data_IF_106521513553
#
_entry.id   IF_106521513553
#
_cell.length_a   1.000
_cell.length_b   1.000
_cell.length_c   1.000
_cell.angle_alpha   90.00
_cell.angle_beta   90.00
_cell.angle_gamma   90.00
#
_symmetry.space_group_name_H-M   'P 1'
#
loop_
_entity.id
_entity.type
_entity.pdbx_description
1 polymer ?
#
# COMPACT_ATOMS: atom_id res chain seq x y z
N UNK A 1 -43.50 23.83 -66.53
CA UNK A 1 -42.27 23.12 -65.78
C UNK A 1 -41.59 23.72 -65.34
N UNK A 2 -41.74 23.64 -63.63
CA UNK A 2 -40.64 24.31 -62.96
C UNK A 2 -39.67 23.53 -62.27
N UNK A 3 -38.60 23.51 -62.59
CA UNK A 3 -37.55 22.36 -61.82
C UNK A 3 -37.22 23.00 -60.30
N UNK A 4 -37.03 21.96 -59.32
CA UNK A 4 -37.03 22.56 -57.88
C UNK A 4 -35.62 22.05 -57.66
N UNK A 5 -34.47 22.84 -58.05
CA UNK A 5 -33.01 22.39 -57.22
C UNK A 5 -33.26 22.39 -55.73
N UNK A 6 -32.91 20.95 -55.21
CA UNK A 6 -33.24 20.31 -54.04
C UNK A 6 -31.39 20.96 -53.49
N UNK A 7 -31.20 22.16 -52.39
CA UNK A 7 -29.63 22.43 -52.25
C UNK A 7 -29.45 20.90 -50.93
N UNK A 8 -28.99 20.58 -51.34
CA UNK A 8 -28.33 19.32 -49.91
C UNK A 8 -27.43 20.25 -48.90
N UNK A 9 -27.56 21.05 -47.72
CA UNK A 9 -26.76 21.33 -47.07
C UNK A 9 -26.12 19.77 -46.17
N UNK A 10 -24.89 20.19 -46.43
CA UNK A 10 -23.67 18.94 -45.35
C UNK A 10 -23.46 19.71 -44.70
N UNK A 11 -23.80 19.30 -43.49
CA UNK A 11 -23.39 19.90 -42.14
C UNK A 11 -22.36 18.83 -41.51
N UNK A 12 -21.39 19.19 -42.13
CA UNK A 12 -20.19 18.47 -41.11
C UNK A 12 -20.11 18.92 -39.84
N UNK A 13 -20.60 18.38 -39.09
CA UNK A 13 -20.27 18.33 -37.59
C UNK A 13 -19.13 17.53 -37.19
N UNK A 14 -17.42 18.41 -37.35
CA UNK A 14 -16.71 17.88 -36.36
C UNK A 14 -16.90 18.03 -34.82
N UNK A 15 -17.28 16.18 -34.38
CA UNK A 15 -17.23 16.40 -32.94
C UNK A 15 -15.58 16.86 -32.78
N UNK A 16 -14.98 17.65 -32.15
CA UNK A 16 -14.00 17.75 -31.34
C UNK A 16 -14.58 16.90 -29.91
N UNK A 17 -13.95 16.05 -29.72
CA UNK A 17 -14.18 15.46 -28.54
C UNK A 17 -13.13 16.05 -27.59
N UNK A 18 -13.59 16.99 -27.07
CA UNK A 18 -12.73 17.48 -25.95
C UNK A 18 -13.07 16.99 -24.52
N UNK A 19 -11.61 15.91 -24.59
CA UNK A 19 -11.46 15.52 -23.66
C UNK A 19 -10.79 16.65 -22.60
N UNK A 20 -12.05 17.31 -22.02
CA UNK A 20 -11.75 18.28 -20.76
C UNK A 20 -11.33 16.68 -19.70
N UNK A 21 -10.63 16.46 -19.62
CA UNK A 21 -9.80 16.00 -18.08
C UNK A 21 -10.72 16.88 -17.09
N UNK A 22 -10.86 16.66 -15.93
CA UNK A 22 -11.15 17.23 -14.93
C UNK A 22 -9.74 17.92 -14.80
N UNK A 23 -10.18 19.62 -14.01
CA UNK A 23 -8.87 20.11 -14.43
C UNK A 23 -8.47 19.60 -12.48
N UNK A 24 -7.01 19.34 -12.74
CA UNK A 24 -6.69 18.59 -11.95
C UNK A 24 -5.95 19.89 -10.60
N UNK A 25 -7.70 19.64 -9.76
CA UNK A 25 -7.15 21.25 -8.86
C UNK A 25 -6.14 21.06 -8.17
N UNK A 26 -5.76 22.05 -8.41
CA UNK A 26 -3.90 22.04 -8.00
C UNK A 26 -4.08 21.92 -6.22
N UNK A 27 -4.14 20.85 -5.70
CA UNK A 27 -3.92 20.83 -4.54
C UNK A 27 -3.20 21.53 -3.41
N UNK A 28 -3.07 22.69 -3.40
CA UNK A 28 -2.28 23.33 -2.47
C UNK A 28 -1.71 22.66 -0.84
N UNK A 29 -0.62 22.64 -1.06
CA UNK A 29 -0.75 21.80 0.62
C UNK A 29 -1.68 21.98 1.17
N UNK A 30 -2.51 21.35 2.15
CA UNK A 30 -3.48 21.81 3.16
C UNK A 30 -2.67 21.34 4.22
N UNK A 31 -2.58 22.39 4.97
CA UNK A 31 -2.04 22.05 6.53
C UNK A 31 -2.95 21.25 7.31
N UNK A 32 -4.09 21.55 6.85
CA UNK A 32 -4.99 20.24 7.68
C UNK A 32 -5.10 18.94 7.19
N UNK A 33 -4.75 18.82 6.25
CA UNK A 33 -4.47 16.95 5.23
C UNK A 33 -3.23 16.57 6.41
N UNK A 34 -2.35 17.66 5.72
CA UNK A 34 -0.82 17.21 6.15
C UNK A 34 -1.22 16.89 7.81
N UNK A 35 -1.86 17.54 8.78
CA UNK A 35 -2.09 17.66 10.07
C UNK A 35 -2.77 16.65 10.17
N UNK A 36 -3.54 15.79 9.53
CA UNK A 36 -4.78 14.85 9.67
C UNK A 36 -3.77 13.82 9.91
N UNK A 37 -2.97 13.29 8.32
CA UNK A 37 -2.39 12.20 7.78
C UNK A 37 -0.87 11.77 8.69
N UNK A 38 -0.40 13.19 9.34
CA UNK A 38 0.09 12.81 9.95
C UNK A 38 -0.23 12.30 11.66
N UNK A 39 -1.21 12.67 12.32
CA UNK A 39 -1.99 12.31 13.52
C UNK A 39 -2.06 10.50 12.77
N UNK A 40 -2.47 10.18 11.40
CA UNK A 40 -2.85 8.93 11.16
C UNK A 40 -1.59 8.30 11.74
N UNK A 41 -0.62 8.77 11.21
CA UNK A 41 0.91 8.20 11.29
C UNK A 41 1.21 7.58 12.47
N UNK A 42 0.84 8.48 13.46
CA UNK A 42 1.33 8.66 14.91
C UNK A 42 0.76 7.48 15.50
N UNK A 43 -0.57 7.32 15.25
CA UNK A 43 -1.83 6.87 15.99
C UNK A 43 -2.00 5.15 15.52
N UNK A 44 -0.96 4.81 13.87
CA UNK A 44 -0.69 3.78 13.48
C UNK A 44 0.25 3.09 14.09
N UNK A 45 1.60 3.63 14.11
CA UNK A 45 2.53 3.10 14.30
C UNK A 45 3.09 2.88 16.30
N UNK A 46 2.27 3.86 16.95
CA UNK A 46 2.77 4.44 18.46
C UNK A 46 2.23 2.95 19.06
N UNK A 47 1.52 1.98 18.77
CA UNK A 47 1.22 0.75 19.81
C UNK A 47 2.03 -0.75 18.78
N UNK A 48 1.83 -0.54 17.51
CA UNK A 48 3.10 -1.07 16.88
C UNK A 48 4.55 -1.16 17.53
N UNK A 49 4.72 -0.01 17.92
CA UNK A 49 6.49 -0.07 18.78
C UNK A 49 6.00 -0.90 20.33
N UNK A 50 5.70 -0.96 20.59
CA UNK A 50 5.12 -1.63 21.79
C UNK A 50 4.86 -3.20 21.64
N UNK A 51 5.06 -3.81 20.80
CA UNK A 51 4.59 -5.11 20.79
C UNK A 51 6.11 -5.57 20.84
N UNK A 52 7.10 -5.49 20.67
CA UNK A 52 8.43 -6.00 20.82
C UNK A 52 8.34 -5.88 22.28
N UNK A 53 8.61 -5.37 23.02
CA UNK A 53 8.45 -4.97 24.56
C UNK A 53 7.35 -5.61 25.45
N UNK A 54 6.37 -5.52 25.34
CA UNK A 54 5.20 -6.37 25.63
C UNK A 54 5.49 -7.71 25.59
N UNK A 55 5.73 -8.36 24.24
CA UNK A 55 5.85 -9.83 24.35
C UNK A 55 7.14 -10.40 24.79
N UNK A 56 8.09 -9.26 24.48
CA UNK A 56 9.36 -9.58 25.51
C UNK A 56 9.69 -9.66 27.11
N UNK A 57 8.44 -9.11 27.61
CA UNK A 57 7.93 -8.97 28.88
C UNK A 57 7.09 -9.68 29.55
N UNK A 58 5.87 -10.41 28.99
CA UNK A 58 4.79 -10.40 29.36
C UNK A 58 4.48 -11.81 28.30
N UNK A 59 5.18 -12.30 27.09
CA UNK A 59 4.96 -12.84 26.09
C UNK A 59 3.81 -13.12 25.68
N UNK A 60 3.84 -13.63 24.35
CA UNK A 60 2.82 -13.23 22.80
C UNK A 60 1.19 -13.55 23.24
N UNK A 61 1.33 -14.71 24.02
CA UNK A 61 -0.29 -15.26 24.39
C UNK A 61 -0.66 -14.40 25.69
N UNK A 62 0.02 -13.32 26.33
CA UNK A 62 -0.64 -12.25 27.34
C UNK A 62 -1.70 -11.78 27.47
N UNK A 63 -2.06 -11.12 28.13
CA UNK A 63 -3.50 -10.48 28.69
C UNK A 63 -3.17 -9.17 27.77
N UNK A 64 -2.05 -8.62 28.19
CA UNK A 64 -1.34 -7.59 27.95
C UNK A 64 -0.81 -7.60 26.30
N UNK A 65 -0.56 -8.91 25.85
CA UNK A 65 -0.47 -8.68 24.33
C UNK A 65 -2.23 -8.44 23.78
N UNK A 66 -3.04 -9.37 23.86
CA UNK A 66 -4.12 -8.97 23.14
C UNK A 66 -5.00 -8.09 24.01
N UNK A 67 -4.65 -7.38 24.64
CA UNK A 67 -4.96 -5.73 25.25
C UNK A 67 -4.60 -4.91 24.52
N UNK A 68 -3.20 -4.78 24.24
CA UNK A 68 -2.55 -4.36 22.88
C UNK A 68 -3.41 -4.31 21.62
N UNK A 69 -3.19 -5.81 21.30
CA UNK A 69 -3.92 -6.15 19.75
C UNK A 69 -5.00 -5.30 19.66
N UNK A 70 -6.17 -5.86 20.84
CA UNK A 70 -7.65 -4.98 20.85
C UNK A 70 -7.59 -3.42 20.43
N UNK A 71 -6.49 -3.02 21.17
CA UNK A 71 -6.13 -1.40 21.19
C UNK A 71 -5.90 -1.01 19.43
N UNK A 72 -4.95 -1.73 19.14
CA UNK A 72 -4.46 -1.79 17.31
C UNK A 72 -5.11 -1.73 16.82
N UNK A 73 -6.61 -2.77 16.42
CA UNK A 73 -7.53 -3.17 15.79
C UNK A 73 -8.83 -1.72 15.94
N UNK A 74 -8.82 -1.53 17.17
CA UNK A 74 -9.64 -0.30 17.30
C UNK A 74 -8.89 0.64 16.52
N UNK A 75 -7.94 0.86 16.95
CA UNK A 75 -7.22 2.30 15.71
C UNK A 75 -7.16 2.14 14.47
N UNK A 76 -6.66 1.16 14.15
CA UNK A 76 -6.65 0.70 12.34
C UNK A 76 -8.00 0.59 11.89
N UNK A 77 -9.21 0.71 12.46
CA UNK A 77 -10.97 0.63 12.27
C UNK A 77 -11.30 2.26 11.76
N UNK A 78 -10.55 3.35 13.02
CA UNK A 78 -10.90 4.70 12.82
C UNK A 78 -9.87 5.47 11.86
N UNK A 79 -9.18 4.66 11.62
CA UNK A 79 -7.80 5.20 10.48
C UNK A 79 -8.09 4.67 9.00
N UNK A 80 -8.88 3.21 9.01
CA UNK A 80 -9.23 3.22 7.76
C UNK A 80 -10.39 4.02 7.24
N UNK A 81 -11.05 4.28 8.10
CA UNK A 81 -12.29 5.47 7.20
C UNK A 81 -12.20 6.63 7.48
N UNK A 82 -11.09 7.15 7.55
CA UNK A 82 -10.36 8.29 7.72
C UNK A 82 -9.31 8.20 6.46
N UNK A 83 -8.74 7.15 6.44
CA UNK A 83 -7.73 7.03 4.96
C UNK A 83 -8.77 6.85 3.94
N UNK A 84 -9.56 5.81 3.40
CA UNK A 84 -10.40 5.65 2.37
C UNK A 84 -11.11 6.68 2.05
N UNK A 85 -11.56 7.49 2.84
CA UNK A 85 -12.44 8.91 2.71
C UNK A 85 -11.09 9.73 1.98
N UNK A 86 -9.86 9.97 2.05
CA UNK A 86 -9.12 10.87 1.70
C UNK A 86 -8.55 10.18 0.15
N UNK A 87 -8.77 8.97 0.36
CA UNK A 87 -7.82 8.41 -1.27
C UNK A 87 -9.36 8.21 -2.09
N UNK A 88 -10.31 7.89 -1.47
CA UNK A 88 -11.61 8.10 -2.76
C UNK A 88 -11.87 9.47 -3.01
N UNK A 89 -11.56 10.57 -2.12
CA UNK A 89 -11.55 11.89 -2.55
C UNK A 89 -10.47 12.68 -3.57
N UNK A 90 -9.32 12.16 -3.55
CA UNK A 90 -8.15 12.42 -3.72
C UNK A 90 -7.00 12.06 -4.32
N UNK A 91 -7.68 10.65 -4.22
CA UNK A 91 -7.01 9.43 -5.30
C UNK A 91 -4.92 9.42 -4.11
N UNK A 92 -4.31 8.57 -4.18
CA UNK A 92 -3.02 8.61 -3.88
C UNK A 92 -2.37 9.90 -3.98
N UNK A 93 -2.29 10.61 -3.07
CA UNK A 93 -1.64 12.15 -2.49
C UNK A 93 0.08 11.74 -2.59
N UNK A 94 0.79 12.12 -3.37
CA UNK A 94 2.54 12.30 -2.94
C UNK A 94 2.97 12.95 -1.85
N UNK A 95 4.14 12.83 -1.65
CA UNK A 95 4.92 13.44 -0.48
C UNK A 95 5.04 15.06 -0.69
N UNK A 96 5.35 15.58 -1.94
CA UNK A 96 5.37 16.62 -2.31
C UNK A 96 3.63 17.42 -1.69
N UNK A 97 2.33 17.34 -1.61
CA UNK A 97 1.24 17.16 -0.68
C UNK A 97 1.10 17.10 0.39
N UNK A 98 1.45 16.05 0.96
CA UNK A 98 0.94 15.86 2.19
C UNK A 98 2.67 15.45 3.35
N UNK A 99 3.43 15.35 2.75
CA UNK A 99 4.81 15.17 3.56
C UNK A 99 4.88 13.69 3.49
N UNK A 100 6.52 12.98 3.61
CA UNK A 100 6.53 11.92 4.02
C UNK A 100 5.93 10.87 4.90
N UNK A 101 5.30 11.53 5.66
CA UNK A 101 4.66 11.11 6.85
C UNK A 101 3.21 10.93 6.30
N UNK A 102 2.57 11.36 6.13
CA UNK A 102 1.43 11.65 5.53
C UNK A 102 1.26 10.21 4.33
N UNK A 103 2.28 10.83 3.25
CA UNK A 103 2.13 9.59 2.22
C UNK A 103 2.37 8.19 2.63
N UNK A 104 3.41 8.06 3.93
CA UNK A 104 3.29 6.79 4.91
C UNK A 104 1.75 6.27 5.21
N UNK A 105 1.38 7.03 6.11
CA UNK A 105 -0.02 6.64 6.42
C UNK A 105 -0.65 6.03 5.85
N UNK A 106 -0.65 6.63 4.21
CA UNK A 106 -1.44 6.23 3.15
C UNK A 106 -1.66 4.58 3.14
N UNK A 107 -0.24 4.21 2.53
CA UNK A 107 0.25 3.16 2.60
C UNK A 107 0.08 1.79 4.26
N UNK A 108 0.68 2.57 5.02
CA UNK A 108 0.25 1.71 6.43
C UNK A 108 -0.52 1.13 6.95
N UNK A 109 -1.88 2.30 6.37
CA UNK A 109 -3.43 1.82 6.69
C UNK A 109 -4.03 0.84 5.87
N UNK A 110 -3.48 1.09 4.70
CA UNK A 110 -3.77 0.08 3.45
C UNK A 110 -3.08 -1.22 4.05
N UNK A 111 -1.96 -1.09 3.99
CA UNK A 111 -1.84 -2.80 4.37
C UNK A 111 -1.83 -3.25 5.51
N UNK A 112 -2.45 -2.36 6.69
CA UNK A 112 -2.85 -3.14 7.81
C UNK A 112 -4.11 -3.61 7.67
N UNK A 113 -5.08 -2.87 6.75
CA UNK A 113 -6.55 -3.54 6.45
C UNK A 113 -6.82 -5.05 5.75
N UNK A 114 -8.33 -5.06 5.79
CA UNK A 114 -8.73 -6.22 5.49
C UNK A 114 -7.97 -6.69 4.07
N UNK A 115 -8.10 -7.81 3.48
CA UNK A 115 -7.64 -8.46 1.96
C UNK A 115 -8.72 -7.87 0.90
N UNK A 116 -9.86 -7.66 0.95
CA UNK A 116 -10.87 -6.67 0.14
C UNK A 116 -10.07 -5.12 0.04
N UNK A 117 -10.30 -4.52 1.27
CA UNK A 117 -9.66 -3.05 1.24
C UNK A 117 -8.21 -2.97 0.54
N UNK A 118 -7.26 -4.01 0.66
CA UNK A 118 -6.09 -4.16 0.26
C UNK A 118 -5.98 -4.58 -0.97
N UNK A 119 -6.84 -5.08 -1.92
CA UNK A 119 -7.34 -5.27 -2.96
C UNK A 119 -7.68 -4.07 -3.78
N UNK A 120 -8.81 -3.51 -3.21
CA UNK A 120 -9.69 -2.51 -3.59
C UNK A 120 -8.70 -1.46 -3.96
N UNK A 121 -7.39 -1.08 -3.21
CA UNK A 121 -6.37 0.18 -3.20
C UNK A 121 -5.01 0.02 -3.90
N UNK A 122 -4.76 -1.15 -3.84
CA UNK A 122 -3.79 -1.71 -4.93
C UNK A 122 -3.26 -1.03 -6.40
N UNK A 123 -4.58 -0.78 -7.41
CA UNK A 123 -4.23 -0.88 -8.14
C UNK A 123 -3.85 1.15 -8.04
N UNK A 124 -4.81 1.78 -7.25
CA UNK A 124 -4.52 3.00 -7.07
C UNK A 124 -3.09 3.19 -6.53
N UNK A 125 -2.60 2.36 -5.83
CA UNK A 125 -0.96 2.65 -5.25
C UNK A 125 0.01 1.89 -6.28
N UNK A 126 -0.21 1.44 -7.61
CA UNK A 126 0.33 0.91 -8.65
C UNK A 126 0.65 2.34 -9.59
N UNK A 127 -0.54 2.78 -9.61
CA UNK A 127 -0.56 3.60 -10.42
C UNK A 127 0.15 5.04 -10.12
N UNK A 128 0.12 5.34 -8.44
CA UNK A 128 1.07 6.44 -7.56
C UNK A 128 2.44 5.99 -7.35
N UNK A 129 2.95 4.99 -7.54
CA UNK A 129 4.28 4.63 -8.16
C UNK A 129 4.36 4.85 -9.11
N UNK A 130 4.18 4.41 -9.77
CA UNK A 130 4.53 4.81 -11.68
C UNK A 130 4.36 6.22 -11.77
N UNK A 131 3.93 7.18 -11.02
CA UNK A 131 3.54 8.82 -11.14
C UNK A 131 4.53 9.15 -10.23
N UNK A 132 5.59 8.78 -9.54
CA UNK A 132 6.28 9.18 -8.50
C UNK A 132 5.60 9.29 -7.45
N UNK A 133 4.38 9.17 -7.26
CA UNK A 133 3.89 9.79 -5.66
C UNK A 133 3.65 8.85 -4.26
N UNK A 134 4.27 7.25 -4.84
CA UNK A 134 4.30 6.33 -3.64
C UNK A 134 5.88 5.88 -3.54
N UNK A 135 6.50 5.12 -2.81
CA UNK A 135 7.32 4.19 -2.83
C UNK A 135 7.52 2.87 -3.42
N UNK A 136 8.35 2.36 -4.18
CA UNK A 136 8.35 1.41 -4.84
C UNK A 136 8.65 -0.19 -3.57
N UNK A 137 9.30 0.56 -2.93
CA UNK A 137 9.31 -0.66 -1.75
C UNK A 137 8.03 -0.80 -1.10
N UNK A 138 7.26 0.28 -0.65
CA UNK A 138 5.92 0.12 0.11
C UNK A 138 4.70 -0.60 -0.78
N UNK A 139 4.95 -0.57 -2.18
CA UNK A 139 3.79 -1.57 -3.32
C UNK A 139 4.39 -2.63 -2.88
N UNK A 140 5.62 -2.80 -3.06
CA UNK A 140 5.81 -4.38 -2.94
C UNK A 140 5.39 -4.95 -1.66
N UNK A 141 5.63 -4.69 -0.57
CA UNK A 141 4.97 -5.19 0.76
C UNK A 141 3.70 -5.38 0.93
N UNK A 142 2.91 -4.42 -0.12
CA UNK A 142 1.52 -4.65 -0.60
C UNK A 142 1.12 -5.75 -1.39
N UNK A 143 1.69 -5.75 -2.61
CA UNK A 143 1.53 -6.80 -3.52
C UNK A 143 1.90 -8.22 -2.93
N UNK A 144 2.90 -8.40 -1.93
CA UNK A 144 3.18 -9.89 -1.37
C UNK A 144 2.31 -9.92 -0.50
N UNK A 145 1.68 -8.97 0.14
CA UNK A 145 0.68 -9.41 1.13
C UNK A 145 -0.59 -9.49 0.16
N UNK A 146 -1.03 -9.04 -0.95
CA UNK A 146 -2.53 -9.25 -1.15
C UNK A 146 -1.90 -10.86 -1.84
N UNK A 147 -0.47 -10.95 -2.51
CA UNK A 147 -0.53 -12.34 -3.73
C UNK A 147 -0.34 -13.54 -2.31
N UNK A 148 -0.39 -13.59 -1.35
CA UNK A 148 -0.33 -14.57 -0.02
C UNK A 148 -1.92 -14.68 0.37
N UNK A 149 -2.41 -13.69 0.75
CA UNK A 149 -3.97 -13.74 0.71
C UNK A 149 -4.86 -14.44 -0.57
N UNK A 150 -4.50 -14.15 -1.94
CA UNK A 150 -4.89 -15.03 -3.07
C UNK A 150 -4.43 -16.08 -2.92
N UNK A 151 -4.03 -16.95 -2.24
CA UNK A 151 -3.01 -18.17 -2.21
C UNK A 151 -1.89 -18.39 -3.03
N UNK A 152 -1.48 -17.35 -3.41
CA UNK A 152 -0.28 -17.00 -4.55
C UNK A 152 1.06 -16.88 -3.97
N UNK A 153 2.11 -17.58 -4.23
CA UNK A 153 3.51 -17.01 -3.88
C UNK A 153 3.46 -15.35 -3.79
N UNK A 154 4.29 -14.70 -2.96
CA UNK A 154 4.97 -13.99 -3.16
C UNK A 154 6.33 -13.56 -4.16
N UNK A 155 6.25 -12.21 -4.40
CA UNK A 155 7.13 -11.60 -5.62
C UNK A 155 8.24 -11.39 -4.63
N UNK A 156 8.43 -10.56 -3.90
CA UNK A 156 9.56 -9.50 -2.79
C UNK A 156 9.87 -10.14 -2.07
N UNK A 157 9.57 -11.73 -1.01
CA UNK A 157 9.95 -11.99 -0.21
C UNK A 157 9.72 -11.39 1.41
N UNK A 158 8.88 -10.43 1.13
CA UNK A 158 8.70 -9.36 2.03
C UNK A 158 7.73 -9.63 3.37
N UNK A 159 6.92 -11.05 3.59
CA UNK A 159 6.35 -11.24 4.39
C UNK A 159 6.95 -12.46 5.11
N UNK A 160 6.75 -12.23 6.27
CA UNK A 160 7.02 -12.88 7.44
C UNK A 160 6.67 -13.93 7.90
N UNK A 161 6.54 -15.36 8.08
CA UNK A 161 5.77 -15.93 9.06
C UNK A 161 5.90 -16.87 10.30
N UNK A 162 5.08 -16.66 11.22
CA UNK A 162 5.78 -17.16 12.27
C UNK A 162 5.21 -18.83 12.83
N UNK A 163 5.51 -20.02 12.85
CA UNK A 163 5.14 -20.91 13.12
C UNK A 163 4.69 -21.06 14.61
N UNK A 164 3.40 -21.27 14.97
CA UNK A 164 2.99 -21.08 15.82
C UNK A 164 2.81 -22.14 17.25
N UNK A 165 3.55 -23.41 16.57
CA UNK A 165 4.18 -24.40 17.30
C UNK A 165 5.10 -24.33 17.96
N UNK A 166 5.97 -23.97 17.19
CA UNK A 166 7.80 -23.97 17.38
C UNK A 166 8.52 -22.52 17.64
N UNK A 167 7.26 -21.17 17.57
CA UNK A 167 7.99 -19.83 17.41
C UNK A 167 8.67 -19.50 16.42
N UNK A 168 8.95 -20.40 15.81
CA UNK A 168 10.38 -19.77 14.86
C UNK A 168 9.71 -18.98 13.26
N UNK A 169 10.01 -18.27 12.84
CA UNK A 169 10.09 -17.37 11.61
C UNK A 169 10.36 -18.06 10.36
N UNK A 170 9.64 -18.05 9.56
CA UNK A 170 9.88 -18.84 8.38
C UNK A 170 9.91 -17.66 7.34
N UNK A 171 10.34 -17.44 5.94
CA UNK A 171 9.86 -16.80 4.76
C UNK A 171 8.50 -17.58 4.17
N UNK A 172 7.50 -16.43 3.87
CA UNK A 172 6.81 -17.41 2.99
C UNK A 172 7.17 -17.61 1.45
N UNK A 173 6.64 -18.63 1.51
CA UNK A 173 6.71 -19.02 -0.19
C UNK A 173 6.50 -17.98 -1.40
N UNK A 174 8.14 -17.91 -2.11
CA UNK A 174 8.74 -16.93 -2.77
C UNK A 174 8.58 -17.21 -4.29
N UNK A 175 7.96 -16.88 -5.46
CA UNK A 175 7.92 -17.05 -6.85
C UNK A 175 9.55 -17.04 -7.11
N UNK A 176 9.63 -18.13 -8.03
CA UNK A 176 11.26 -17.63 -8.63
C UNK A 176 12.04 -17.09 -7.59
N UNK A 177 12.51 -17.40 -6.24
CA UNK A 177 13.34 -17.22 -5.55
C UNK A 177 14.67 -17.37 -5.89
N UNK A 178 15.66 -17.53 -6.66
CA UNK A 178 16.63 -17.53 -7.27
C UNK A 178 16.97 -16.12 -7.93
N UNK A 179 15.83 -15.10 -8.67
CA UNK A 179 15.85 -14.11 -8.86
C UNK A 179 15.08 -12.88 -8.14
N UNK A 180 15.12 -13.24 -6.55
CA UNK A 180 13.69 -12.45 -5.83
C UNK A 180 14.92 -11.13 -5.45
N UNK A 181 16.28 -11.24 -5.64
CA UNK A 181 17.16 -9.95 -5.07
C UNK A 181 17.40 -8.74 -6.18
N UNK A 182 16.82 -9.69 -7.15
CA UNK A 182 16.97 -8.50 -8.31
C UNK A 182 15.66 -8.05 -8.53
N UNK A 183 14.27 -8.11 -8.19
CA UNK A 183 13.39 -8.09 -7.92
C UNK A 183 13.44 -7.25 -6.41
N UNK A 184 13.28 -7.17 -5.54
CA UNK A 184 13.90 -6.57 -4.42
C UNK A 184 15.18 -4.84 -4.85
N UNK A 185 16.03 -5.45 -5.44
CA UNK A 185 16.81 -4.21 -6.11
C UNK A 185 16.44 -3.04 -6.45
N UNK A 186 15.09 -3.66 -7.61
CA UNK A 186 14.41 -2.92 -8.74
C UNK A 186 13.26 -1.88 -7.64
N UNK A 187 13.04 -2.08 -6.68
CA UNK A 187 12.02 -1.65 -6.40
C UNK A 187 12.63 -0.49 -4.53
N UNK A 188 14.15 -0.90 -4.82
CA UNK A 188 14.86 -0.31 -3.66
C UNK A 188 14.74 -0.97 -1.94
N UNK A 189 14.45 -2.53 -2.17
CA UNK A 189 14.34 -3.38 -1.00
C UNK A 189 16.12 -3.99 -0.92
N UNK A 190 16.42 -3.59 0.43
CA UNK A 190 17.54 -4.77 0.82
C UNK A 190 17.80 -5.67 0.18
N UNK A 191 18.98 -6.84 -0.10
CA UNK A 191 18.94 -7.90 -0.10
C UNK A 191 17.86 -8.87 0.89
N UNK A 192 17.50 -10.21 0.54
CA UNK A 192 16.56 -10.72 1.17
C UNK A 192 17.50 -11.26 2.67
N UNK A 193 18.41 -11.53 2.31
CA UNK A 193 18.99 -12.42 3.03
C UNK A 193 19.61 -11.32 4.53
N UNK A 194 19.78 -9.90 4.28
CA UNK A 194 19.98 -9.07 4.89
C UNK A 194 18.38 -8.95 5.54
N UNK A 195 17.52 -9.00 4.77
CA UNK A 195 16.07 -8.21 5.73
C UNK A 195 15.49 -9.37 6.69
N UNK A 196 15.82 -10.81 6.46
CA UNK A 196 15.27 -11.31 7.18
C UNK A 196 16.30 -12.02 8.66
N UNK A 197 17.15 -11.26 8.73
CA UNK A 197 18.33 -10.64 9.81
C UNK A 197 17.25 -10.35 11.23
N UNK A 198 16.30 -9.39 11.04
CA UNK A 198 15.68 -8.97 11.66
C UNK A 198 14.60 -10.18 12.50
N UNK A 199 14.52 -11.32 11.49
CA UNK A 199 13.79 -12.54 12.73
C UNK A 199 14.58 -13.74 12.86
N UNK A 200 15.99 -13.41 13.06
CA UNK A 200 17.40 -14.55 13.22
C UNK A 200 16.44 -15.72 12.26
N UNK A 201 16.84 -15.58 10.65
CA UNK A 201 16.35 -16.80 9.78
C UNK A 201 17.69 -16.32 9.26
N UNK A 202 18.09 -17.89 9.70
CA UNK A 202 19.06 -18.25 8.60
C UNK A 202 18.77 -18.59 7.12
N UNK A 203 19.00 -17.66 6.17
CA UNK A 203 18.05 -17.64 4.87
C UNK A 203 19.61 -17.71 3.69
N UNK A 204 19.31 -18.70 2.43
CA UNK A 204 19.93 -19.00 1.94
C UNK A 204 19.56 -18.86 0.17
N UNK A 205 19.92 -17.98 -0.53
CA UNK A 205 19.17 -18.13 -1.75
C UNK A 205 19.19 -20.11 -2.65
N UNK A 206 18.22 -20.08 -3.00
CA UNK A 206 18.48 -21.72 -3.72
C UNK A 206 19.64 -21.03 -5.07
N UNK A 207 20.73 -22.03 -5.13
CA UNK A 207 21.71 -22.01 -6.14
C UNK A 207 20.47 -22.13 -7.85
N UNK A 208 21.54 -21.18 -8.96
CA UNK A 208 20.78 -21.38 -9.79
C UNK A 208 21.16 -22.21 -10.90
#
# INVERSE_FOLDING_TARGET
MKETTLILCLITGTFLAIGQGIPKQKIESNKNLTNQLDSIYIEDQKYREMMGDVEAKHGMESKEMKDLWNTINKKDAINLVRVTKILDTYGWLGADVVGERGNSALFLVIQHSNQTTQEKYLPMMRDAVKNGKAQGSQLALLEDRVALAQGKKQIYGSQIHRDMQTGKYFVAPIEDEANVNKRRASVGLEPLEEYVQHWNIDYKLPAK
#
